data_IF_220164165039
#
_entry.id   IF_220164165039
#
_cell.length_a   1.000
_cell.length_b   1.000
_cell.length_c   1.000
_cell.angle_alpha   90.00
_cell.angle_beta   90.00
_cell.angle_gamma   90.00
#
_symmetry.space_group_name_H-M   'P 1'
#
loop_
_entity.id
_entity.type
_entity.pdbx_description
1 polymer ?
#
# COMPACT_ATOMS: atom_id res chain seq x y z
N UNK A 1 -17.39 12.68 4.56
CA UNK A 1 -15.83 12.15 4.19
C UNK A 1 -15.04 12.91 4.89
N UNK A 2 -14.51 13.68 3.89
CA UNK A 2 -13.30 14.86 4.27
C UNK A 2 -13.40 15.30 6.04
N UNK A 3 -14.81 16.09 5.64
CA UNK A 3 -14.36 16.81 7.48
C UNK A 3 -14.33 15.95 8.23
N UNK A 4 -14.86 14.52 8.18
CA UNK A 4 -14.62 13.91 9.41
C UNK A 4 -14.01 13.40 9.60
N UNK A 5 -12.64 13.01 8.50
CA UNK A 5 -11.20 12.16 8.69
C UNK A 5 -10.83 13.44 9.78
N UNK A 6 -10.94 14.43 9.80
CA UNK A 6 -10.34 15.31 10.60
C UNK A 6 -9.83 14.84 11.92
N UNK A 7 -11.15 14.04 12.73
CA UNK A 7 -10.81 13.11 14.03
C UNK A 7 -10.69 12.00 13.94
N UNK A 8 -10.15 11.19 12.83
CA UNK A 8 -9.68 10.10 12.58
C UNK A 8 -8.25 9.80 12.14
N UNK A 9 -7.97 8.67 12.71
CA UNK A 9 -6.87 7.83 12.23
C UNK A 9 -6.58 7.22 11.28
N UNK A 10 -7.63 6.82 10.67
CA UNK A 10 -7.72 5.67 9.55
C UNK A 10 -8.87 5.49 8.86
N UNK A 11 -9.20 6.20 7.15
CA UNK A 11 -10.20 5.94 6.64
C UNK A 11 -10.33 4.28 6.05
N UNK A 12 -11.70 3.32 6.53
CA UNK A 12 -11.38 2.67 5.51
C UNK A 12 -12.90 1.99 4.40
N UNK A 13 -12.64 1.76 3.35
CA UNK A 13 -13.13 1.80 2.41
C UNK A 13 -13.34 0.56 1.20
N UNK A 14 -14.82 -0.30 1.04
CA UNK A 14 -14.99 -1.04 0.52
C UNK A 14 -14.88 -1.01 -0.97
N UNK A 15 -14.14 -1.83 -1.73
CA UNK A 15 -14.09 -1.69 -2.91
C UNK A 15 -15.45 -2.46 -3.63
N UNK A 16 -16.12 -1.74 -4.29
CA UNK A 16 -17.23 -2.89 -4.78
C UNK A 16 -17.16 -3.99 -5.72
N UNK A 17 -17.66 -4.86 -4.82
CA UNK A 17 -17.69 -5.95 -6.05
C UNK A 17 -18.28 -5.91 -7.36
N UNK A 18 -18.55 -6.67 -8.35
CA UNK A 18 -18.59 -7.11 -9.44
C UNK A 18 -20.53 -7.63 -9.34
N UNK A 19 -21.04 -8.38 -8.07
CA UNK A 19 -21.88 -8.29 -7.53
C UNK A 19 -22.82 -7.44 -6.39
N UNK A 20 -22.04 -6.05 -6.66
CA UNK A 20 -22.82 -4.83 -5.44
C UNK A 20 -23.42 -4.27 -6.39
N UNK A 21 -25.12 -4.63 -6.19
CA UNK A 21 -25.75 -3.25 -6.18
C UNK A 21 -25.90 -1.95 -5.73
N UNK A 22 -24.76 -1.66 -5.83
CA UNK A 22 -24.60 -0.12 -4.87
C UNK A 22 -24.86 0.88 -5.92
N UNK A 23 -25.63 1.82 -5.54
CA UNK A 23 -25.99 3.09 -6.27
C UNK A 23 -24.52 3.93 -6.78
N UNK A 24 -24.33 3.90 -7.82
CA UNK A 24 -23.01 4.88 -8.31
C UNK A 24 -22.54 5.88 -7.31
N UNK A 25 -24.08 6.96 -7.36
CA UNK A 25 -23.58 7.94 -6.37
C UNK A 25 -23.18 7.82 -4.70
N UNK A 26 -23.62 6.40 -4.21
CA UNK A 26 -22.83 6.26 -3.07
C UNK A 26 -21.47 5.59 -3.10
N UNK A 27 -20.53 5.52 -4.47
CA UNK A 27 -19.50 5.37 -4.22
C UNK A 27 -18.61 6.54 -3.76
N UNK A 28 -17.52 6.05 -3.45
CA UNK A 28 -16.27 6.79 -3.26
C UNK A 28 -15.33 6.59 -4.11
N UNK A 29 -14.97 7.61 -4.39
CA UNK A 29 -13.72 6.91 -5.53
C UNK A 29 -12.39 7.11 -4.83
N UNK A 30 -11.52 6.38 -4.33
CA UNK A 30 -10.80 6.01 -3.32
C UNK A 30 -9.75 7.16 -3.97
N UNK A 31 -9.21 7.13 -5.18
CA UNK A 31 -8.21 8.44 -5.73
C UNK A 31 -8.43 9.91 -5.55
N UNK A 32 -9.73 10.57 -5.70
CA UNK A 32 -9.55 11.70 -5.07
C UNK A 32 -9.86 11.48 -3.57
N UNK A 33 -10.42 10.56 -3.06
CA UNK A 33 -10.12 10.72 -1.26
C UNK A 33 -8.90 10.45 -1.22
N UNK A 34 -8.36 9.83 -1.31
CA UNK A 34 -6.65 9.35 -0.97
C UNK A 34 -5.93 11.55 -1.24
N UNK A 35 -6.42 11.62 -2.17
CA UNK A 35 -5.58 13.38 -2.42
C UNK A 35 -6.38 14.72 -1.41
N UNK A 36 -7.30 13.91 -1.03
CA UNK A 36 -8.11 15.11 -0.33
C UNK A 36 -8.29 14.63 1.42
N UNK A 37 -8.07 13.61 1.53
CA UNK A 37 -8.33 13.10 3.51
C UNK A 37 -7.57 13.33 4.35
N UNK A 38 -6.02 13.46 3.81
CA UNK A 38 -5.02 14.17 4.71
C UNK A 38 -4.58 12.73 5.83
N UNK A 39 -5.53 11.71 5.43
CA UNK A 39 -5.29 10.46 6.47
C UNK A 39 -4.67 9.26 5.63
N UNK A 40 -4.07 8.14 6.07
CA UNK A 40 -3.79 6.56 5.75
C UNK A 40 -5.38 5.76 5.17
N UNK A 41 -5.37 5.53 3.79
CA UNK A 41 -6.96 4.70 3.40
C UNK A 41 -6.46 3.32 3.56
N UNK A 42 -7.09 2.19 3.97
CA UNK A 42 -7.33 0.97 4.26
C UNK A 42 -8.60 0.65 3.15
N UNK A 43 -8.37 0.04 1.80
CA UNK A 43 -8.67 -0.14 0.80
C UNK A 43 -8.99 -1.50 1.28
N UNK A 44 -10.39 -2.37 1.25
CA UNK A 44 -11.05 -3.48 1.48
C UNK A 44 -11.32 -3.98 0.19
N UNK A 45 -11.01 -5.24 -0.44
CA UNK A 45 -11.31 -5.72 -1.83
C UNK A 45 -12.66 -6.73 -1.65
N UNK A 46 -13.68 -7.00 -2.84
CA UNK A 46 -14.62 -7.46 -2.59
C UNK A 46 -14.38 -8.95 -1.64
N UNK A 47 -15.25 -9.32 -1.27
CA UNK A 47 -15.44 -10.54 -0.58
C UNK A 47 -14.45 -10.52 0.69
N UNK A 48 -13.34 -9.68 0.81
CA UNK A 48 -12.51 -9.71 2.58
C UNK A 48 -13.89 -9.71 3.31
N UNK A 49 -13.82 -10.22 4.55
CA UNK A 49 -14.47 -9.98 5.75
C UNK A 49 -14.43 -9.91 6.76
N UNK A 50 -12.93 -10.20 6.84
CA UNK A 50 -11.91 -9.94 7.84
C UNK A 50 -10.20 -9.30 7.22
N UNK A 51 -9.53 -8.74 8.43
CA UNK A 51 -7.76 -8.77 7.93
C UNK A 51 -7.60 -8.57 9.31
N UNK A 52 -6.50 -10.10 9.58
CA UNK A 52 -6.22 -9.79 10.81
C UNK A 52 -4.70 -9.23 11.02
N UNK A 53 -4.16 -8.63 9.47
CA UNK A 53 -2.81 -8.05 9.05
C UNK A 53 -1.51 -8.65 9.79
N UNK A 54 -1.89 -10.14 9.71
CA UNK A 54 -0.78 -11.05 10.52
C UNK A 54 0.32 -11.28 9.70
N UNK A 55 0.50 -10.94 8.37
CA UNK A 55 1.72 -11.08 7.67
C UNK A 55 1.70 -9.27 6.60
N UNK A 56 2.53 -8.78 6.50
CA UNK A 56 2.35 -7.73 5.71
C UNK A 56 3.17 -7.00 4.93
N UNK A 57 3.35 -6.42 3.63
CA UNK A 57 3.91 -6.29 2.38
C UNK A 57 4.15 -5.10 2.59
N UNK A 58 5.36 -4.36 2.65
CA UNK A 58 5.83 -3.24 2.45
C UNK A 58 6.18 -2.70 1.38
N UNK A 59 5.04 -2.14 0.44
CA UNK A 59 6.16 -1.67 -1.18
C UNK A 59 6.91 -0.51 -1.10
N UNK A 60 7.72 -0.64 -0.69
CA UNK A 60 8.92 0.02 -1.07
C UNK A 60 9.20 0.75 -2.17
N UNK A 61 9.36 1.79 -2.24
CA UNK A 61 10.06 3.01 -3.07
C UNK A 61 10.75 3.99 -2.32
N UNK A 62 12.05 4.63 -2.51
CA UNK A 62 12.64 5.57 -1.49
C UNK A 62 11.66 7.15 -2.04
N UNK A 63 10.41 7.12 -1.70
CA UNK A 63 9.87 8.57 -1.73
C UNK A 63 9.06 8.81 -0.59
N UNK A 64 8.28 10.27 -0.44
CA UNK A 64 8.11 10.78 0.80
C UNK A 64 6.84 10.06 1.21
N UNK A 65 5.64 9.67 -0.19
CA UNK A 65 4.30 9.33 0.26
C UNK A 65 4.93 7.58 0.57
N UNK A 66 6.03 6.50 0.69
CA UNK A 66 6.04 5.15 1.09
C UNK A 66 6.52 5.61 2.42
N UNK A 67 7.55 6.63 2.73
CA UNK A 67 8.00 6.45 4.12
C UNK A 67 6.93 7.31 5.41
N UNK A 68 5.99 7.66 4.46
CA UNK A 68 4.84 8.12 5.32
C UNK A 68 3.77 7.04 5.72
N UNK A 69 3.43 5.91 4.45
CA UNK A 69 2.69 5.09 4.71
C UNK A 69 3.52 4.52 5.46
N UNK A 70 4.84 3.78 5.51
CA UNK A 70 5.14 3.19 6.42
C UNK A 70 5.24 3.49 7.95
N UNK A 71 5.29 4.96 8.46
CA UNK A 71 4.76 5.59 9.49
C UNK A 71 2.99 5.48 9.53
N UNK A 72 2.49 5.87 8.94
CA UNK A 72 0.95 5.16 9.24
C UNK A 72 0.55 4.29 9.55
N UNK A 73 0.79 2.93 8.27
CA UNK A 73 0.59 1.63 9.14
C UNK A 73 1.34 1.08 10.32
N UNK A 74 2.43 1.91 10.86
CA UNK A 74 2.46 1.23 11.80
C UNK A 74 1.88 0.46 13.27
N UNK A 75 1.03 1.00 13.55
CA UNK A 75 -0.17 0.30 14.31
C UNK A 75 -0.76 -1.24 14.12
N UNK A 76 -0.16 -1.63 12.57
CA UNK A 76 -0.62 -2.74 12.29
C UNK A 76 0.55 -3.63 12.36
N UNK A 77 1.29 -3.04 11.32
CA UNK A 77 3.04 -3.37 10.99
C UNK A 77 3.69 -4.13 12.41
N UNK A 78 3.59 -3.18 13.85
CA UNK A 78 4.36 -3.60 14.98
C UNK A 78 3.96 -4.65 15.22
N UNK A 79 2.11 -5.21 15.27
CA UNK A 79 1.80 -5.96 15.91
C UNK A 79 1.45 -7.73 14.65
N UNK A 80 1.85 -7.54 13.85
CA UNK A 80 2.35 -8.03 12.57
C UNK A 80 3.29 -9.42 12.86
N UNK A 81 3.06 -10.78 12.51
CA UNK A 81 3.73 -11.98 12.84
C UNK A 81 4.96 -12.04 11.86
N UNK A 82 4.59 -11.54 10.50
CA UNK A 82 5.69 -11.02 9.15
C UNK A 82 5.56 -9.99 8.78
N UNK A 83 6.63 -9.27 8.60
CA UNK A 83 6.81 -8.21 8.10
C UNK A 83 8.11 -8.37 6.55
N UNK A 84 7.03 -7.52 5.08
CA UNK A 84 8.13 -8.05 4.13
C UNK A 84 8.33 -6.60 3.37
N UNK A 85 9.75 -5.95 3.25
CA UNK A 85 10.12 -4.47 2.72
C UNK A 85 10.40 -5.42 1.49
N UNK A 86 9.12 -5.16 0.19
CA UNK A 86 9.21 -5.47 -0.87
C UNK A 86 9.56 -4.11 -1.97
N UNK A 87 11.21 -4.72 -2.37
CA UNK A 87 11.12 -3.30 -3.78
C UNK A 87 11.06 -4.15 -5.03
N UNK A 88 10.29 -3.51 -5.75
CA UNK A 88 9.79 -3.94 -7.19
C UNK A 88 11.14 -3.11 -8.68
N UNK A 89 11.16 -3.23 -9.45
CA UNK A 89 11.54 -2.87 -10.66
C UNK A 89 12.96 -2.19 -10.46
N UNK A 90 13.99 -2.17 -9.79
CA UNK A 90 15.05 -1.44 -9.55
C UNK A 90 16.49 -2.33 -10.12
N UNK A 91 16.36 -3.36 -11.01
CA UNK A 91 17.56 -3.62 -11.60
C UNK A 91 18.66 -4.11 -10.41
N UNK A 92 19.47 -4.92 -10.98
CA UNK A 92 20.66 -5.24 -10.41
C UNK A 92 21.62 -3.88 -9.61
N UNK A 93 21.41 -2.96 -10.64
CA UNK A 93 22.34 -0.83 -10.53
C UNK A 93 21.74 -0.75 -8.93
N UNK A 94 20.26 -0.64 -8.96
CA UNK A 94 19.66 -0.25 -7.87
C UNK A 94 20.12 -0.02 -6.80
N UNK A 95 20.97 0.84 -6.12
CA UNK A 95 21.67 0.65 -5.07
C UNK A 95 21.29 1.50 -4.11
N UNK A 96 20.14 2.83 -4.39
CA UNK A 96 19.58 3.48 -3.86
C UNK A 96 18.24 2.65 -3.07
N UNK A 97 17.34 2.34 -3.59
CA UNK A 97 16.21 1.94 -3.08
C UNK A 97 16.65 0.51 -2.60
N UNK A 98 17.58 -0.40 -2.52
CA UNK A 98 18.13 -1.44 -1.98
C UNK A 98 18.96 -0.80 -0.40
N UNK A 99 19.36 0.41 -0.67
CA UNK A 99 19.84 0.75 0.41
C UNK A 99 18.78 1.25 1.29
N UNK A 100 18.10 2.46 0.99
CA UNK A 100 17.00 2.50 1.51
C UNK A 100 15.69 1.13 1.89
N UNK A 101 15.82 0.31 1.47
CA UNK A 101 15.09 -0.68 1.88
C UNK A 101 15.89 -1.27 3.60
N UNK A 102 16.77 -1.58 3.32
CA UNK A 102 17.84 -1.81 4.60
C UNK A 102 17.71 -0.71 5.77
N UNK A 103 17.61 0.02 5.42
CA UNK A 103 17.24 1.63 6.83
C UNK A 103 15.64 1.77 6.84
N UNK A 104 14.57 1.53 6.18
CA UNK A 104 13.29 0.90 6.48
C UNK A 104 13.12 -0.01 7.17
N UNK A 105 14.06 -1.05 7.20
CA UNK A 105 13.98 -2.47 8.16
C UNK A 105 14.86 -1.97 9.41
N UNK A 106 15.61 -0.99 9.52
CA UNK A 106 15.98 -1.05 11.05
C UNK A 106 15.24 0.17 11.56
N UNK A 107 14.63 0.85 10.71
CA UNK A 107 13.45 1.61 11.44
C UNK A 107 12.02 0.70 11.94
N UNK A 108 11.88 -0.19 11.23
CA UNK A 108 10.89 -1.01 11.37
C UNK A 108 11.08 -1.90 12.34
N UNK A 109 12.50 -2.28 13.03
CA UNK A 109 13.16 -3.09 13.98
C UNK A 109 12.87 -2.10 15.50
N UNK A 110 13.60 -1.33 14.81
CA UNK A 110 13.28 0.01 16.28
C UNK A 110 12.04 0.32 16.72
N UNK A 111 10.99 -0.37 15.94
CA UNK A 111 9.24 0.53 16.16
C UNK A 111 8.64 -0.98 16.54
N UNK A 112 9.71 -2.39 16.92
CA UNK A 112 9.33 -3.68 17.42
C UNK A 112 8.62 -4.45 16.58
N UNK A 113 9.23 -4.29 14.67
CA UNK A 113 8.80 -5.37 13.79
C UNK A 113 9.98 -5.63 12.88
N UNK A 114 10.26 -6.78 12.94
CA UNK A 114 11.47 -7.10 12.35
C UNK A 114 11.13 -7.33 10.86
N UNK A 115 11.87 -7.48 9.99
CA UNK A 115 11.33 -7.59 8.46
C UNK A 115 12.34 -8.25 7.76
N UNK A 116 11.99 -9.17 6.77
CA UNK A 116 12.73 -9.17 5.66
C UNK A 116 12.63 -8.38 4.79
N UNK A 117 13.80 -7.99 3.96
CA UNK A 117 13.86 -7.73 2.01
C UNK A 117 13.45 -8.69 1.38
N UNK A 118 12.44 -8.32 0.81
CA UNK A 118 12.52 -8.68 -0.64
C UNK A 118 12.54 -7.99 -1.82
N UNK A 119 13.61 -8.08 -2.83
CA UNK A 119 13.94 -7.60 -3.84
C UNK A 119 13.25 -8.56 -5.21
N UNK A 120 12.75 -7.68 -6.50
CA UNK A 120 11.90 -8.00 -7.36
C UNK A 120 12.90 -7.33 -8.57
N UNK A 121 13.55 -7.63 -9.21
CA UNK A 121 14.14 -6.67 -10.01
C UNK A 121 13.33 -6.19 -11.19
N UNK A 122 12.90 -7.77 -11.88
CA UNK A 122 11.88 -7.96 -12.96
C UNK A 122 10.83 -8.02 -12.46
N UNK A 123 10.09 -6.57 -12.73
CA UNK A 123 8.59 -7.26 -12.92
C UNK A 123 7.77 -7.74 -13.58
N UNK A 124 7.36 -9.43 -13.49
CA UNK A 124 6.63 -10.20 -14.39
C UNK A 124 5.12 -10.08 -14.71
N UNK A 125 5.00 -8.68 -14.48
CA UNK A 125 3.53 -8.08 -15.07
C UNK A 125 3.80 -6.10 -14.54
N UNK A 126 2.87 -5.99 -14.13
CA UNK A 126 2.97 -4.75 -13.72
C UNK A 126 3.35 -4.69 -12.49
N UNK A 127 4.05 -3.43 -11.45
CA UNK A 127 4.58 -3.28 -10.04
C UNK A 127 3.69 -3.58 -9.12
N UNK A 128 1.99 -3.47 -9.31
CA UNK A 128 0.73 -4.09 -8.16
C UNK A 128 0.39 -5.11 -8.50
N UNK A 129 0.82 -5.87 -10.00
CA UNK A 129 0.83 -7.49 -9.78
C UNK A 129 1.79 -7.86 -9.30
N UNK A 130 3.27 -7.79 -9.29
CA UNK A 130 4.33 -8.14 -8.49
C UNK A 130 4.04 -7.95 -7.12
N UNK A 131 3.80 -7.02 -6.67
CA UNK A 131 3.25 -7.05 -5.10
C UNK A 131 2.64 -7.53 -4.65
N UNK A 132 0.92 -8.28 -5.18
CA UNK A 132 -0.01 -9.00 -5.16
C UNK A 132 0.44 -10.58 -5.29
N UNK A 133 1.00 -10.78 -6.17
CA UNK A 133 2.11 -12.01 -6.09
C UNK A 133 2.77 -12.28 -5.14
N UNK A 134 3.50 -11.15 -4.98
CA UNK A 134 4.67 -11.48 -3.36
C UNK A 134 3.81 -11.87 -2.23
N UNK A 135 2.38 -10.51 -2.76
CA UNK A 135 2.07 -10.91 -0.88
C UNK A 135 1.28 -12.22 -0.82
N UNK A 136 0.57 -13.01 -2.39
CA UNK A 136 -0.01 -14.07 -1.94
C UNK A 136 1.09 -14.74 -1.56
N UNK A 137 2.45 -14.80 -2.04
CA UNK A 137 3.50 -16.06 -1.92
C UNK A 137 3.82 -16.13 -0.54
N UNK A 138 4.24 -15.06 0.10
CA UNK A 138 3.96 -14.74 1.33
C UNK A 138 2.91 -14.83 2.66
N UNK A 139 1.90 -15.03 1.53
CA UNK A 139 0.46 -15.32 2.73
C UNK A 139 0.50 -14.14 3.26
N UNK A 140 0.62 -12.69 2.95
CA UNK A 140 0.34 -11.41 3.35
C UNK A 140 -0.94 -11.54 3.13
N UNK A 141 -1.82 -10.28 3.94
CA UNK A 141 -3.30 -9.86 4.07
C UNK A 141 -3.18 -8.57 4.04
N UNK A 142 -2.23 -7.74 4.25
CA UNK A 142 -2.38 -6.52 3.96
C UNK A 142 -0.86 -5.97 3.21
N UNK A 143 -1.36 -5.17 2.22
CA UNK A 143 0.01 -3.96 1.33
C UNK A 143 -0.11 -2.97 2.14
N UNK A 144 0.90 -2.25 2.30
CA UNK A 144 0.99 -1.01 2.72
C UNK A 144 2.18 -0.20 2.01
N UNK A 145 1.35 0.42 1.25
CA UNK A 145 2.00 1.67 -0.07
C UNK A 145 1.55 2.94 0.27
N UNK A 146 2.70 3.83 -0.69
CA UNK A 146 2.69 4.72 -0.78
C UNK A 146 1.95 5.33 -1.93
N UNK A 147 0.69 6.92 -2.13
CA UNK A 147 -0.04 6.48 -2.52
C UNK A 147 0.47 8.10 -3.83
N UNK A 148 0.03 8.36 -4.87
CA UNK A 148 0.71 9.39 -5.73
C UNK A 148 1.40 10.04 -5.57
N UNK A 149 2.74 9.35 -5.31
CA UNK A 149 4.40 10.51 -5.77
C UNK A 149 4.09 11.28 -6.12
N UNK A 150 4.92 12.19 -6.09
CA UNK A 150 5.65 13.46 -6.66
C UNK A 150 5.98 13.49 -8.00
N UNK A 151 6.46 12.58 -8.36
CA UNK A 151 6.55 12.18 -10.28
C UNK A 151 5.12 12.27 -10.93
N UNK A 152 4.73 13.81 -11.43
CA UNK A 152 3.99 13.95 -11.96
C UNK A 152 2.47 14.64 -11.74
N UNK A 153 2.90 15.78 -11.51
CA UNK A 153 1.67 16.81 -11.08
C UNK A 153 1.60 17.53 -12.66
N UNK A 154 1.65 16.84 -13.86
CA UNK A 154 1.74 17.43 -15.11
C UNK A 154 0.59 16.71 -16.46
N UNK A 155 0.78 15.75 -15.37
CA UNK A 155 -0.12 14.66 -17.31
C UNK A 155 -0.36 13.15 -16.29
N UNK A 156 -1.84 12.90 -16.40
CA UNK A 156 -2.98 12.36 -16.35
C UNK A 156 -2.63 10.75 -16.04
N UNK A 157 -1.38 10.52 -16.47
CA UNK A 157 -0.51 9.14 -17.01
C UNK A 157 -0.10 8.44 -15.86
N UNK A 158 0.93 8.53 -15.12
CA UNK A 158 1.50 7.62 -14.49
C UNK A 158 1.43 7.53 -12.43
N UNK A 159 -0.27 6.98 -12.07
CA UNK A 159 -0.26 7.01 -11.13
C UNK A 159 -0.28 4.81 -11.37
N UNK A 160 0.00 4.27 -11.73
CA UNK A 160 -0.33 2.62 -12.69
C UNK A 160 -0.09 1.87 -11.33
N UNK A 161 0.30 2.21 -10.20
CA UNK A 161 0.55 0.82 -9.22
C UNK A 161 -0.76 1.60 -8.40
N UNK A 162 -0.64 2.55 -8.09
CA UNK A 162 -2.00 3.04 -7.20
C UNK A 162 -3.11 2.63 -8.02
N UNK A 163 -3.48 3.12 -9.08
CA UNK A 163 -4.82 2.94 -9.85
C UNK A 163 -5.18 1.52 -9.79
N UNK A 164 -4.09 0.50 -9.90
CA UNK A 164 -3.76 -0.81 -10.07
C UNK A 164 -4.17 -1.48 -8.78
N UNK A 165 -3.71 -0.99 -7.95
CA UNK A 165 -4.25 -1.05 -6.33
C UNK A 165 -5.35 -1.25 -6.26
N UNK A 166 -6.17 0.15 -6.45
CA UNK A 166 -7.37 0.93 -5.76
C UNK A 166 -9.00 0.06 -7.38
N UNK A 167 -8.32 -0.68 -8.47
CA UNK A 167 -9.09 -0.95 -9.24
C UNK A 167 -9.21 -2.48 -8.96
N UNK A 168 -7.82 -3.19 -8.91
CA UNK A 168 -8.04 -4.73 -8.93
C UNK A 168 -6.91 -5.51 -7.96
N UNK A 169 -7.06 -4.63 -6.77
CA UNK A 169 -5.94 -5.56 -5.46
C UNK A 169 -7.31 -6.33 -4.85
N UNK A 170 -6.57 -7.22 -5.26
CA UNK A 170 -7.69 -9.15 -4.12
C UNK A 170 -6.70 -9.12 -2.90
N UNK A 171 -6.09 -8.27 -2.37
CA UNK A 171 -5.34 -8.14 -0.55
C UNK A 171 -5.85 -6.36 -0.01
N UNK A 172 -5.98 -6.62 0.78
CA UNK A 172 -6.21 -5.47 1.32
C UNK A 172 -4.72 -4.20 0.96
N UNK A 173 -5.40 -3.14 1.19
CA UNK A 173 -4.15 -2.27 0.93
C UNK A 173 -4.72 -0.73 1.88
N UNK A 174 -3.20 -0.47 2.74
CA UNK A 174 -3.32 0.25 3.38
C UNK A 174 -2.09 1.58 2.56
N UNK A 175 -2.79 2.39 2.18
CA UNK A 175 -2.34 3.86 1.09
C UNK A 175 -2.11 5.04 1.81
N UNK A 176 -1.33 5.87 1.64
CA UNK A 176 -0.78 7.18 2.23
C UNK A 176 0.04 8.02 1.33
N UNK A 177 -0.14 9.21 1.60
CA UNK A 177 0.44 10.73 1.21
C UNK A 177 1.00 11.33 1.94
#
# INVERSE_FOLDING_TARGET
>A
LISQARAADLVVVGRPGPDDALDPRLRVPPGPLLMGLGRPVLLAPPRVERLSAARVVVAWKDTRETRRAVLDGLPLVRTAEAVFVVVVGEGESGGEGRDGAADVAAYLARHGAASATVLRPEPGGSVADTLQQTARREGADLIVAGAYGHSRLRQWVFGGVTRDLLGNASICCLLSR
#
